data_IF_673218512381
#
_entry.id   IF_673218512381
#
_cell.length_a   1.000
_cell.length_b   1.000
_cell.length_c   1.000
_cell.angle_alpha   90.00
_cell.angle_beta   90.00
_cell.angle_gamma   90.00
#
_symmetry.space_group_name_H-M   'P 1'
#
loop_
_entity.id
_entity.type
_entity.pdbx_description
1 polymer ?
#
# COMPACT_ATOMS: atom_id res chain seq x y z
N UNK A 1 -4.34 15.77 13.94
CA UNK A 1 -2.81 15.30 14.09
C UNK A 1 -2.43 13.72 13.87
N UNK A 2 -1.66 13.35 13.04
CA UNK A 2 -1.54 12.26 11.92
C UNK A 2 -1.08 10.96 12.69
N UNK A 3 -1.52 10.24 13.06
CA UNK A 3 -0.76 8.70 14.08
C UNK A 3 0.20 8.39 13.48
N UNK A 4 0.99 8.13 14.54
CA UNK A 4 2.54 7.73 14.25
C UNK A 4 2.63 6.45 13.31
N UNK A 5 1.99 5.14 13.23
CA UNK A 5 1.70 4.45 12.39
C UNK A 5 1.10 4.89 10.60
N UNK A 6 0.55 5.72 10.64
CA UNK A 6 0.38 5.59 9.17
C UNK A 6 1.89 7.51 8.78
N UNK A 7 2.13 7.53 9.74
CA UNK A 7 3.75 8.59 9.27
C UNK A 7 5.09 7.56 8.60
N UNK A 8 4.96 6.84 9.74
CA UNK A 8 6.31 6.09 10.44
C UNK A 8 7.02 5.47 8.88
N UNK A 9 5.75 4.72 7.93
CA UNK A 9 6.47 4.11 6.52
C UNK A 9 7.71 5.17 6.01
N UNK A 10 6.97 6.31 5.93
CA UNK A 10 7.38 7.25 5.35
C UNK A 10 8.92 8.30 5.94
N UNK A 11 8.90 8.32 7.00
CA UNK A 11 9.60 9.01 8.11
C UNK A 11 11.07 7.90 8.05
N UNK A 12 10.65 6.83 8.09
CA UNK A 12 11.87 5.47 7.57
C UNK A 12 12.46 5.28 6.41
N UNK A 13 11.92 5.64 5.19
CA UNK A 13 12.06 5.77 3.71
C UNK A 13 13.12 6.60 3.89
N UNK A 14 14.53 6.37 3.16
CA UNK A 14 15.42 7.42 2.97
C UNK A 14 15.43 8.56 2.21
N UNK A 15 15.33 9.85 2.53
CA UNK A 15 14.47 10.85 1.61
C UNK A 15 14.99 10.61 -0.26
N UNK A 16 16.42 10.77 -0.43
CA UNK A 16 17.03 10.51 -1.60
C UNK A 16 16.34 8.93 -2.16
N UNK A 17 16.27 8.10 -1.52
CA UNK A 17 15.39 7.18 -2.65
C UNK A 17 13.98 7.45 -3.20
N UNK A 18 13.59 6.47 -4.15
CA UNK A 18 12.45 6.82 -4.97
C UNK A 18 11.41 5.40 -4.04
N UNK A 19 10.31 5.77 -3.72
CA UNK A 19 9.75 5.17 -2.76
C UNK A 19 8.54 4.71 -3.34
N UNK A 20 7.85 3.68 -3.40
CA UNK A 20 6.24 3.39 -3.40
C UNK A 20 5.65 3.09 -2.19
N UNK A 21 4.63 3.98 -1.63
CA UNK A 21 4.03 3.58 -0.96
C UNK A 21 2.37 3.31 -1.40
N UNK A 22 2.49 2.16 -0.34
CA UNK A 22 0.88 1.07 -0.81
C UNK A 22 -0.04 1.32 0.38
N UNK A 23 -0.83 2.26 0.56
CA UNK A 23 -1.63 2.72 2.02
C UNK A 23 -2.94 1.96 1.45
N UNK A 24 -3.55 2.06 2.92
CA UNK A 24 -5.12 1.55 2.70
C UNK A 24 -6.05 2.74 2.81
N UNK A 25 -7.31 2.78 2.25
CA UNK A 25 -8.25 4.26 2.01
C UNK A 25 -8.41 4.60 3.45
N UNK A 26 -8.91 6.03 3.45
CA UNK A 26 -9.52 6.33 4.74
C UNK A 26 -10.59 5.43 5.17
N UNK A 27 -10.78 6.63 6.31
CA UNK A 27 -12.00 6.18 7.31
C UNK A 27 -13.55 6.39 6.32
N UNK A 28 -13.66 5.25 6.34
CA UNK A 28 -15.19 4.71 5.57
C UNK A 28 -16.30 5.18 6.39
N UNK A 29 -17.46 5.07 5.98
CA UNK A 29 -18.92 4.50 7.01
C UNK A 29 -18.85 3.28 7.18
N UNK A 30 -19.56 2.74 8.37
CA UNK A 30 -19.78 1.18 8.41
C UNK A 30 -19.97 0.49 7.14
N UNK A 31 -19.82 -0.76 7.22
CA UNK A 31 -20.62 -2.18 6.83
C UNK A 31 -21.65 -2.78 7.27
N UNK A 32 -22.72 -2.81 7.41
CA UNK A 32 -23.78 -3.47 8.49
C UNK A 32 -23.68 -4.69 7.65
N UNK A 33 -23.62 -5.04 6.16
CA UNK A 33 -24.02 -5.71 5.05
C UNK A 33 -22.73 -6.44 4.17
N UNK A 34 -22.53 -7.73 3.98
CA UNK A 34 -21.71 -7.47 2.80
C UNK A 34 -21.88 -6.95 1.51
N UNK A 35 -22.98 -6.95 0.89
CA UNK A 35 -23.68 -6.55 -0.44
C UNK A 35 -23.22 -4.64 -0.03
N UNK A 36 -22.85 -3.90 0.94
CA UNK A 36 -22.52 -2.36 1.30
C UNK A 36 -21.15 -2.29 1.28
N UNK A 37 -20.08 -3.46 0.56
CA UNK A 37 -18.91 -3.57 1.26
C UNK A 37 -18.64 -2.81 -0.45
N UNK A 38 -18.65 -2.54 -1.77
CA UNK A 38 -18.17 -2.20 -2.26
C UNK A 38 -18.93 -0.34 -2.37
N UNK A 39 -19.77 -0.50 -2.00
CA UNK A 39 -20.78 1.19 -1.59
C UNK A 39 -20.39 1.79 -0.69
N UNK A 40 -19.44 1.59 0.44
CA UNK A 40 -19.26 2.46 1.64
C UNK A 40 -18.20 3.38 0.92
N UNK A 41 -18.62 4.64 1.25
CA UNK A 41 -17.86 5.60 0.97
C UNK A 41 -17.05 5.98 1.97
N UNK A 42 -16.21 7.22 1.92
CA UNK A 42 -16.22 8.10 3.38
C UNK A 42 -16.37 9.03 4.17
N UNK A 43 -16.50 8.73 5.53
CA UNK A 43 -16.81 9.65 5.92
C UNK A 43 -16.26 11.33 6.07
N UNK A 44 -16.87 12.36 6.47
CA UNK A 44 -16.39 13.54 6.36
C UNK A 44 -14.67 13.68 7.05
N UNK A 45 -14.60 13.50 8.14
CA UNK A 45 -13.83 12.90 8.88
C UNK A 45 -12.65 11.91 8.04
N UNK A 46 -13.05 11.17 7.68
CA UNK A 46 -11.99 10.46 6.49
C UNK A 46 -11.48 10.79 5.06
N UNK A 47 -12.15 12.03 5.17
CA UNK A 47 -11.80 12.52 3.80
C UNK A 47 -10.99 13.95 4.41
N UNK A 48 -11.10 14.48 5.53
CA UNK A 48 -10.31 14.95 5.85
C UNK A 48 -8.98 14.54 5.99
N UNK A 49 -9.05 13.49 6.93
CA UNK A 49 -7.76 12.64 7.26
C UNK A 49 -6.59 12.91 6.19
N UNK A 50 -7.28 12.10 4.98
CA UNK A 50 -6.52 12.06 3.61
C UNK A 50 -6.05 13.18 3.10
N UNK A 51 -6.96 14.51 3.52
CA UNK A 51 -5.84 15.81 3.05
C UNK A 51 -5.14 16.49 3.91
N UNK A 52 -5.23 16.06 4.90
CA UNK A 52 -4.11 16.09 6.22
C UNK A 52 -2.98 15.24 5.97
N UNK A 53 -2.91 14.19 5.18
CA UNK A 53 -2.11 13.39 4.90
C UNK A 53 -1.32 13.83 3.86
N UNK A 54 -1.83 14.40 3.04
CA UNK A 54 -1.60 14.54 1.60
C UNK A 54 -0.90 15.63 2.40
N UNK A 55 -1.18 17.07 2.64
CA UNK A 55 -0.47 18.15 3.15
C UNK A 55 0.70 17.54 3.82
N UNK A 56 1.01 16.34 4.86
CA UNK A 56 2.06 16.03 5.45
C UNK A 56 3.22 15.71 4.65
N UNK A 57 2.79 14.24 3.43
CA UNK A 57 3.29 14.02 2.61
C UNK A 57 4.23 15.02 1.56
N UNK A 58 3.44 16.02 1.05
CA UNK A 58 4.21 17.14 0.35
C UNK A 58 5.10 17.83 1.21
N UNK A 59 5.19 18.29 2.39
CA UNK A 59 6.34 18.34 3.11
C UNK A 59 7.22 17.59 3.11
N UNK A 60 7.66 16.60 2.28
CA UNK A 60 8.55 15.32 2.50
C UNK A 60 9.16 14.71 1.16
N UNK A 61 7.79 14.47 0.68
CA UNK A 61 7.99 13.76 -0.80
C UNK A 61 7.04 14.64 -2.03
N UNK A 62 7.84 14.70 -3.42
CA UNK A 62 7.35 14.81 -4.70
C UNK A 62 6.54 14.01 -5.18
N UNK A 63 4.73 13.46 -5.49
CA UNK A 63 4.14 12.58 -5.88
C UNK A 63 4.91 12.21 -7.51
N UNK A 64 5.20 11.54 -8.02
CA UNK A 64 5.46 10.86 -9.57
C UNK A 64 4.46 10.41 -10.33
N UNK A 65 3.00 9.68 -9.13
CA UNK A 65 2.00 8.83 -9.55
C UNK A 65 1.50 8.54 -8.86
N UNK A 66 0.13 8.80 -8.68
CA UNK A 66 -0.98 7.96 -8.15
C UNK A 66 -1.81 7.46 -8.89
N UNK A 67 -1.70 5.77 -7.84
CA UNK A 67 -2.31 4.89 -8.39
C UNK A 67 -3.42 4.61 -7.36
N UNK A 68 -4.54 3.98 -8.17
CA UNK A 68 -5.68 3.26 -6.90
C UNK A 68 -7.13 2.09 -7.19
N UNK A 69 -6.93 1.88 -6.58
CA UNK A 69 -8.10 0.67 -6.45
C UNK A 69 -9.48 1.56 -7.55
N UNK A 70 -10.03 0.41 -8.17
CA UNK A 70 -11.36 1.00 -8.59
C UNK A 70 -12.61 1.37 -7.48
N UNK A 71 -12.17 1.29 -6.46
CA UNK A 71 -13.78 1.52 -5.53
C UNK A 71 -13.85 2.31 -4.79
N UNK A 72 -15.23 3.06 -4.98
CA UNK A 72 -14.77 4.68 -4.54
C UNK A 72 -14.84 5.15 -3.58
N UNK A 73 -14.23 4.40 -2.49
CA UNK A 73 -13.44 5.05 -1.30
C UNK A 73 -12.13 5.20 -1.57
N UNK A 74 -11.31 4.21 -1.87
CA UNK A 74 -9.66 4.48 -2.56
C UNK A 74 -9.94 5.31 -3.64
N UNK A 75 -9.92 6.03 -4.42
CA UNK A 75 -11.26 6.56 -5.23
C UNK A 75 -10.65 7.93 -4.37
N UNK A 76 -11.78 8.15 -3.71
CA UNK A 76 -12.12 9.62 -2.92
C UNK A 76 -10.65 9.57 -2.33
N UNK A 77 -10.19 8.68 -1.55
CA UNK A 77 -8.74 8.75 -0.85
C UNK A 77 -7.89 9.74 -1.31
N UNK A 78 -7.81 8.92 -2.71
CA UNK A 78 -6.61 9.26 -3.67
C UNK A 78 -6.56 10.83 -4.34
N UNK A 79 -7.78 11.29 -4.40
CA UNK A 79 -8.46 12.33 -4.82
C UNK A 79 -8.11 13.51 -3.31
N UNK A 80 -8.53 13.22 -2.34
CA UNK A 80 -8.32 13.70 -1.40
C UNK A 80 -6.54 14.23 -0.45
N UNK A 81 -5.65 13.27 -0.72
CA UNK A 81 -4.34 13.23 -0.64
C UNK A 81 -4.00 13.92 -1.81
N UNK A 82 -3.96 14.08 -3.19
CA UNK A 82 -3.94 14.84 -3.83
C UNK A 82 -4.27 16.35 -3.73
N UNK A 83 -5.88 16.49 -2.97
CA UNK A 83 -5.90 18.43 -3.18
C UNK A 83 -5.14 18.66 -1.33
N UNK A 84 -4.91 17.53 -0.35
CA UNK A 84 -4.13 18.31 0.54
C UNK A 84 -2.98 18.60 0.29
N UNK A 85 -2.00 17.69 -0.27
CA UNK A 85 -1.05 18.14 -0.88
C UNK A 85 -0.49 19.01 -2.12
N UNK A 86 -1.73 19.57 -2.70
CA UNK A 86 -1.92 20.62 -3.70
C UNK A 86 -1.17 20.13 -5.17
N UNK A 87 -1.24 18.40 -5.21
CA UNK A 87 -0.60 18.01 -6.47
C UNK A 87 -1.03 18.30 -7.65
N UNK A 88 -0.59 18.03 -8.43
CA UNK A 88 -1.04 18.38 -9.96
C UNK A 88 -1.52 16.81 -10.84
N UNK A 89 -1.35 15.76 -10.03
CA UNK A 89 -1.14 14.31 -10.33
C UNK A 89 -2.60 13.94 -10.85
N UNK A 90 -3.01 13.40 -12.11
CA UNK A 90 -4.20 12.44 -12.10
C UNK A 90 -4.44 11.51 -11.44
N UNK A 91 -5.18 11.32 -10.65
CA UNK A 91 -5.59 9.42 -9.91
C UNK A 91 -5.66 8.17 -11.36
N UNK A 92 -4.89 7.96 -11.56
CA UNK A 92 -5.47 6.50 -11.93
C UNK A 92 -5.65 5.49 -11.57
N UNK A 93 -6.74 5.02 -12.03
CA UNK A 93 -7.39 3.65 -11.38
C UNK A 93 -6.83 2.11 -12.25
N UNK A 94 -6.51 1.37 -11.54
CA UNK A 94 -6.16 0.20 -11.81
C UNK A 94 -6.72 -0.71 -11.23
N UNK A 95 -6.73 -2.21 -11.71
CA UNK A 95 -7.36 -3.72 -11.07
C UNK A 95 -6.93 -4.39 -10.44
N UNK A 96 -5.34 -3.91 -10.20
CA UNK A 96 -4.47 -4.58 -9.51
C UNK A 96 -4.28 -3.98 -8.15
N UNK A 97 -4.43 -2.79 -7.82
CA UNK A 97 -4.43 -2.56 -6.59
C UNK A 97 -6.48 -2.79 -6.11
N UNK A 98 -7.22 -3.47 -6.65
CA UNK A 98 -8.28 -4.28 -6.08
C UNK A 98 -8.20 -5.92 -5.25
N UNK A 99 -9.57 -6.12 -4.25
CA UNK A 99 -9.05 -7.55 -3.91
C UNK A 99 -9.20 -8.89 -4.52
N UNK A 100 -9.88 -8.53 -5.61
CA UNK A 100 -10.00 -9.95 -6.06
C UNK A 100 -8.29 -10.18 -7.21
N UNK A 101 -7.71 -9.01 -6.86
CA UNK A 101 -6.58 -9.35 -7.81
C UNK A 101 -5.54 -10.18 -6.99
N UNK A 102 -5.85 -9.98 -6.06
CA UNK A 102 -4.95 -10.96 -4.47
C UNK A 102 -5.66 -12.12 -4.06
N UNK A 103 -6.70 -12.48 -4.44
CA UNK A 103 -7.88 -13.34 -3.33
C UNK A 103 -7.49 -14.79 -3.53
N UNK A 104 -7.10 -15.35 -4.31
CA UNK A 104 -6.34 -16.41 -4.51
C UNK A 104 -4.98 -16.69 -3.43
N UNK A 105 -3.97 -15.55 -3.57
CA UNK A 105 -3.03 -15.45 -2.62
C UNK A 105 -3.64 -15.62 -1.10
N UNK A 106 -4.63 -14.53 -1.18
CA UNK A 106 -5.07 -14.47 0.25
C UNK A 106 -5.67 -16.18 0.76
N UNK A 107 -6.47 -16.44 0.02
CA UNK A 107 -6.89 -17.65 0.01
C UNK A 107 -5.86 -18.55 1.06
N UNK A 108 -4.74 -18.76 0.47
CA UNK A 108 -3.40 -19.91 0.20
C UNK A 108 -2.98 -19.14 1.50
N UNK A 109 -2.99 -17.89 1.84
CA UNK A 109 -2.24 -17.54 3.60
C UNK A 109 -3.49 -17.80 4.52
N UNK A 110 -4.06 -17.64 4.31
CA UNK A 110 -5.47 -18.04 5.54
C UNK A 110 -5.47 -19.46 5.40
N UNK A 111 -5.31 -20.32 4.65
CA UNK A 111 -5.08 -21.88 4.90
C UNK A 111 -4.12 -22.61 5.22
N UNK A 112 -2.88 -22.21 5.14
CA UNK A 112 -1.47 -22.63 5.12
C UNK A 112 -0.69 -21.76 6.64
N UNK A 113 -1.32 -20.32 7.00
CA UNK A 113 -0.52 -19.77 8.03
C UNK A 113 1.09 -19.12 7.20
N UNK A 114 1.78 -19.25 8.09
CA UNK A 114 3.09 -18.98 7.74
C UNK A 114 3.38 -19.70 6.25
N UNK A 115 3.71 -19.07 5.31
CA UNK A 115 3.66 -19.76 3.80
C UNK A 115 5.55 -20.40 3.59
N UNK A 116 5.71 -21.46 3.26
CA UNK A 116 7.10 -22.00 2.88
C UNK A 116 7.52 -20.79 1.75
N UNK A 117 6.81 -20.59 0.10
CA UNK A 117 6.92 -19.81 -1.13
C UNK A 117 5.84 -18.37 -1.02
N UNK A 118 6.52 -17.55 -1.23
CA UNK A 118 5.39 -16.16 -1.55
C UNK A 118 4.21 -16.45 -2.70
N UNK A 119 3.11 -16.06 -2.29
CA UNK A 119 2.45 -16.05 -3.53
C UNK A 119 2.56 -15.19 -4.29
N UNK A 120 2.60 -16.05 -5.74
CA UNK A 120 2.86 -15.42 -7.02
C UNK A 120 2.21 -14.10 -7.30
N UNK A 121 1.23 -14.27 -6.54
CA UNK A 121 0.19 -12.90 -6.42
C UNK A 121 0.77 -12.03 -5.63
N UNK A 122 1.27 -11.87 -4.30
CA UNK A 122 2.37 -11.01 -3.64
C UNK A 122 3.76 -10.64 -4.35
N UNK A 123 4.18 -11.59 -5.45
CA UNK A 123 5.08 -11.06 -6.30
C UNK A 123 4.96 -9.79 -7.32
N UNK A 124 3.76 -10.46 -7.97
CA UNK A 124 3.47 -9.34 -9.06
C UNK A 124 2.48 -8.17 -8.02
N UNK A 125 2.53 -8.38 -7.37
CA UNK A 125 2.05 -6.65 -6.54
C UNK A 125 2.99 -5.81 -6.17
N UNK A 126 4.17 -7.03 -5.89
CA UNK A 126 5.54 -6.55 -5.11
C UNK A 126 6.50 -5.75 -6.98
N UNK A 127 6.11 -5.90 -7.95
CA UNK A 127 7.03 -5.71 -9.03
C UNK A 127 6.22 -4.89 -9.72
N UNK A 128 4.78 -4.56 -9.51
CA UNK A 128 3.89 -3.89 -10.10
C UNK A 128 4.46 -2.40 -9.05
N UNK A 129 4.52 -2.27 -7.51
CA UNK A 129 4.69 -1.58 -6.72
C UNK A 129 6.36 -0.63 -6.90
N UNK A 130 7.15 -1.54 -7.34
CA UNK A 130 8.51 -1.26 -8.04
C UNK A 130 8.93 -1.11 -9.39
N UNK A 131 7.62 -0.70 -10.08
CA UNK A 131 7.67 -0.41 -11.82
C UNK A 131 8.08 0.97 -11.84
N UNK A 132 9.11 1.56 -12.74
CA UNK A 132 9.33 2.78 -12.77
C UNK A 132 9.85 3.79 -11.20
N UNK A 133 10.62 2.67 -10.41
CA UNK A 133 11.37 3.27 -9.62
C UNK A 133 13.13 3.83 -10.26
N UNK A 134 12.78 4.23 -11.77
CA UNK A 134 14.23 4.69 -11.89
C UNK A 134 14.40 6.20 -11.73
N UNK A 135 13.64 6.97 -11.44
CA UNK A 135 13.76 8.54 -10.71
C UNK A 135 14.43 8.06 -9.24
N UNK A 136 15.62 9.05 -9.11
CA UNK A 136 16.25 9.11 -7.78
C UNK A 136 15.73 9.44 -6.48
N UNK A 137 14.74 10.41 -6.98
CA UNK A 137 14.12 10.74 -6.01
C UNK A 137 12.18 10.91 -6.25
N UNK A 138 11.74 10.48 -5.59
CA UNK A 138 9.78 10.43 -5.66
C UNK A 138 9.09 9.49 -4.78
N UNK A 139 7.52 9.81 -4.83
CA UNK A 139 7.08 8.76 -4.43
C UNK A 139 6.07 8.54 -5.24
N UNK A 140 5.38 7.38 -5.47
CA UNK A 140 4.83 6.51 -6.22
C UNK A 140 3.29 6.09 -4.70
N UNK A 141 2.39 6.41 -5.14
CA UNK A 141 1.60 6.78 -4.07
C UNK A 141 0.41 5.67 -4.41
N UNK A 142 -0.08 4.24 -4.19
CA UNK A 142 -1.01 3.58 -4.21
C UNK A 142 -1.76 3.16 -3.19
N UNK A 143 -3.47 3.53 -3.79
CA UNK A 143 -4.11 3.38 -2.32
C UNK A 143 -5.31 2.12 -2.97
N UNK A 144 -5.35 1.04 -1.85
CA UNK A 144 -5.85 0.11 -1.66
C UNK A 144 -6.85 -0.04 -0.71
N UNK A 145 -6.90 -1.53 0.10
CA UNK A 145 -7.61 -1.98 0.68
C UNK A 145 -6.76 -2.58 1.99
N UNK A 146 -7.49 -2.91 3.72
CA UNK A 146 -6.90 -3.70 4.63
C UNK A 146 -6.27 -4.99 4.28
N UNK A 147 -7.59 -5.44 3.51
CA UNK A 147 -7.05 -7.37 3.00
C UNK A 147 -5.50 -7.19 1.86
N UNK A 148 -5.37 -6.05 1.72
CA UNK A 148 -3.97 -6.12 0.13
C UNK A 148 -2.74 -6.09 1.44
N UNK A 149 -3.15 -4.67 2.09
CA UNK A 149 -1.54 -4.86 3.29
C UNK A 149 -1.25 -5.70 3.86
N UNK A 150 -2.78 -6.46 4.81
CA UNK A 150 -2.78 -7.61 5.64
C UNK A 150 -1.89 -8.69 4.67
N UNK A 151 -2.26 -8.75 3.32
CA UNK A 151 -2.23 -10.35 2.96
C UNK A 151 -0.49 -9.63 2.29
N UNK A 152 0.03 -8.46 2.24
CA UNK A 152 1.42 -8.43 1.91
C UNK A 152 2.40 -8.23 2.77
N UNK A 153 1.72 -8.15 4.05
CA UNK A 153 2.60 -8.21 5.58
C UNK A 153 2.95 -9.44 5.77
N UNK A 154 1.84 -10.65 5.65
CA UNK A 154 1.82 -11.67 6.07
C UNK A 154 2.69 -12.63 4.76
N UNK A 155 2.54 -12.29 3.58
CA UNK A 155 3.42 -13.33 2.30
C UNK A 155 4.55 -12.63 2.51
N UNK A 156 5.06 -11.31 2.14
CA UNK A 156 6.02 -11.24 2.59
C UNK A 156 7.13 -10.98 3.66
N UNK A 157 6.30 -10.46 4.57
CA UNK A 157 7.30 -10.23 6.28
C UNK A 157 6.96 -11.61 6.73
N UNK A 158 6.56 -12.47 6.60
CA UNK A 158 5.93 -13.51 7.73
C UNK A 158 5.28 -12.93 8.60
N UNK A 159 4.50 -11.73 8.73
CA UNK A 159 3.62 -11.16 10.02
C UNK A 159 2.35 -11.27 10.16
N UNK A 160 2.13 -12.62 10.48
CA UNK A 160 0.53 -13.12 10.67
C UNK A 160 -0.48 -12.03 10.90
N UNK A 161 -1.63 -11.31 10.61
CA UNK A 161 -2.64 -10.32 10.79
C UNK A 161 -3.65 -11.12 11.31
N UNK A 162 -3.75 -10.14 12.34
CA UNK A 162 -5.47 -10.91 13.14
C UNK A 162 -5.64 -9.69 13.13
N UNK A 163 -7.56 -10.48 13.95
CA UNK A 163 -8.39 -8.73 14.55
C UNK A 163 -7.91 -7.81 15.49
N UNK A 164 -7.07 -8.39 16.37
CA UNK A 164 -6.48 -7.13 16.86
C UNK A 164 -5.04 -6.00 16.85
N UNK A 165 -4.34 -6.85 15.43
CA UNK A 165 -3.17 -5.97 14.33
C UNK A 165 -3.82 -5.83 13.17
N UNK A 166 -5.33 -6.22 13.12
CA UNK A 166 -5.76 -5.66 11.37
C UNK A 166 -5.22 -3.97 11.07
N UNK A 167 -4.80 -4.01 9.88
CA UNK A 167 -4.34 -2.95 8.90
C UNK A 167 -5.64 -1.26 9.53
N UNK A 168 -4.77 -0.43 9.94
CA UNK A 168 -6.03 0.94 10.27
C UNK A 168 -5.97 1.50 9.38
N UNK A 169 -7.22 2.23 9.24
CA UNK A 169 -6.86 3.13 7.81
C UNK A 169 -6.01 4.29 7.75
N UNK A 170 -5.89 4.48 6.72
CA UNK A 170 -4.20 5.00 6.14
C UNK A 170 -2.95 4.08 6.55
N UNK A 171 -3.18 3.17 6.92
CA UNK A 171 -1.87 2.69 7.42
C UNK A 171 -1.20 2.20 6.13
N UNK A 172 -0.40 2.19 6.09
CA UNK A 172 0.50 1.73 4.05
C UNK A 172 1.92 1.12 4.79
N UNK A 173 2.21 0.48 3.81
CA UNK A 173 3.74 0.07 3.77
C UNK A 173 4.43 0.65 2.36
N UNK A 174 6.11 0.93 2.76
CA UNK A 174 6.69 1.55 1.72
C UNK A 174 8.08 0.97 1.53
N UNK A 175 8.19 0.85 -0.04
CA UNK A 175 8.81 -0.26 -0.25
C UNK A 175 9.86 1.09 -1.07
N UNK A 176 11.49 0.61 -1.56
CA UNK A 176 12.39 0.68 -2.09
C UNK A 176 13.44 -0.09 -2.24
N UNK A 177 14.30 0.04 -3.25
CA UNK A 177 15.22 -0.45 -3.67
C UNK A 177 16.32 -0.31 -3.39
N UNK A 178 17.28 -0.94 -2.81
CA UNK A 178 18.85 -0.94 -1.81
C UNK A 178 19.62 -1.91 -2.51
N UNK A 179 20.30 -1.37 -3.59
CA UNK A 179 20.83 -2.17 -4.44
C UNK A 179 20.24 -3.50 -5.14
N UNK A 180 20.85 -4.83 -4.43
CA UNK A 180 20.09 -5.92 -5.25
C UNK A 180 18.86 -6.55 -3.84
N UNK A 181 18.83 -5.68 -3.20
CA UNK A 181 17.67 -5.79 -1.93
C UNK A 181 16.54 -4.46 -2.32
N UNK A 182 15.00 -5.23 -1.74
CA UNK A 182 14.51 -4.53 -1.25
C UNK A 182 13.80 -4.36 0.09
N UNK A 183 13.67 -3.01 0.69
CA UNK A 183 13.43 -2.51 1.56
C UNK A 183 12.18 -2.29 2.15
N UNK A 184 11.41 -3.05 2.85
CA UNK A 184 9.94 -2.54 3.49
C UNK A 184 10.23 -1.89 4.55
N UNK A 185 9.06 -0.44 5.07
CA UNK A 185 9.00 -0.16 6.08
C UNK A 185 7.10 -0.27 6.53
N UNK A 186 7.28 -0.97 7.66
CA UNK A 186 6.16 -1.20 8.32
C UNK A 186 5.94 -1.06 9.57
N UNK A 187 5.07 -0.58 10.44
CA UNK A 187 5.08 -0.31 11.93
C UNK A 187 6.22 0.01 12.75
N UNK A 188 6.89 1.10 12.32
CA UNK A 188 8.05 1.35 12.76
C UNK A 188 9.18 1.05 12.71
N UNK A 189 9.14 -0.66 11.77
CA UNK A 189 10.58 -0.95 11.71
C UNK A 189 10.58 -1.46 9.86
N UNK A 190 12.11 -1.67 9.53
CA UNK A 190 12.29 -1.95 8.20
C UNK A 190 12.60 -3.13 8.29
N UNK A 191 12.42 -4.10 6.86
CA UNK A 191 12.83 -5.56 6.52
C UNK A 191 13.46 -5.37 5.37
N UNK A 192 14.03 -6.38 5.47
CA UNK A 192 14.68 -6.48 4.39
C UNK A 192 14.63 -8.07 3.38
N UNK A 193 13.84 -7.90 1.87
CA UNK A 193 13.48 -8.91 1.16
C UNK A 193 14.55 -9.53 0.37
N UNK A 194 15.04 -10.51 1.02
CA UNK A 194 16.50 -11.03 -0.18
C UNK A 194 15.54 -11.61 -1.02
N UNK A 195 16.24 -10.82 -2.44
CA UNK A 195 16.14 -10.96 -3.90
C UNK A 195 15.86 -12.03 -4.32
N UNK A 196 16.96 -12.74 -4.19
CA UNK A 196 16.76 -14.43 -4.86
C UNK A 196 15.07 -15.17 -4.69
N UNK A 197 14.12 -14.67 -3.94
CA UNK A 197 12.76 -14.98 -3.67
C UNK A 197 12.03 -13.88 -4.48
N UNK A 198 12.35 -12.93 -5.43
CA UNK A 198 11.69 -11.84 -6.04
C UNK A 198 12.11 -11.61 -7.17
N UNK A 199 13.40 -12.81 -8.14
CA UNK A 199 13.26 -12.29 -9.12
C UNK A 199 14.02 -14.06 -9.87
N UNK A 200 13.43 -15.28 -9.11
CA UNK A 200 13.53 -16.09 -9.60
C UNK A 200 12.41 -16.93 -10.97
N UNK A 201 11.28 -15.58 -10.85
CA UNK A 201 10.69 -15.83 -12.07
C UNK A 201 10.97 -15.53 -13.41
N UNK A 202 12.16 -14.89 -13.53
CA UNK A 202 12.48 -14.42 -15.35
C UNK A 202 13.21 -15.60 -15.42
N UNK A 203 13.49 -16.68 -15.28
CA UNK A 203 14.33 -17.88 -15.98
C UNK A 203 13.27 -18.98 -15.78
N UNK A 204 12.18 -18.80 -15.86
CA UNK A 204 11.37 -19.76 -16.78
C UNK A 204 10.25 -19.54 -18.03
N UNK A 205 11.09 -19.32 -18.68
CA UNK A 205 10.59 -19.10 -19.98
C UNK A 205 11.27 -20.61 -21.00
#
# INVERSE_FOLDING_TARGET
>A
MIADYIRSPIELAPPEQHVSLLVRHSIRVPINVPEETWLAKLTPAGIQLAEEYGAWLAQRRCPYRVMTSPVGRCVETSRSIIRGGNWPNPVVIDQKLGFPFIEKGWQQVNSEGLLVEIPKEALAVLDYLLEDTTHAEGLNLFVTHDGNIAFMATALLGVLTTEENWPGFLEGMAFWREKETVRVAWRGKVYELKTQSVFALDLIQ
#
